data_IF_488207347167
#
_entry.id   IF_488207347167
#
_cell.length_a   1.000
_cell.length_b   1.000
_cell.length_c   1.000
_cell.angle_alpha   90.00
_cell.angle_beta   90.00
_cell.angle_gamma   90.00
#
_symmetry.space_group_name_H-M   'P 1'
#
loop_
_entity.id
_entity.type
_entity.pdbx_description
1 polymer ?
#
# COMPACT_ATOMS: atom_id res chain seq x y z
N UNK A 1 -11.09 3.99 3.02
CA UNK A 1 -10.62 2.78 1.38
C UNK A 1 -10.68 3.38 0.48
N UNK A 2 -9.60 3.65 -0.17
CA UNK A 2 -9.69 4.28 -1.27
C UNK A 2 -8.84 3.54 -2.43
N UNK A 3 -8.96 4.49 -3.41
CA UNK A 3 -7.72 4.21 -4.41
C UNK A 3 -6.64 5.86 -4.17
N UNK A 4 -5.45 5.50 -3.57
CA UNK A 4 -4.73 6.61 -3.68
C UNK A 4 -3.69 6.58 -4.97
N UNK A 5 -3.50 6.21 -6.06
CA UNK A 5 -2.42 5.98 -7.05
C UNK A 5 -1.37 6.12 -6.31
N UNK A 6 -1.23 5.59 -5.38
CA UNK A 6 0.19 5.42 -4.61
C UNK A 6 0.75 3.88 -4.20
N UNK A 7 1.96 3.94 -4.67
CA UNK A 7 2.81 2.30 -4.08
C UNK A 7 3.43 2.64 -2.69
N UNK A 8 3.03 1.88 -1.37
CA UNK A 8 4.10 1.65 -0.44
C UNK A 8 4.75 1.11 -0.52
N UNK A 9 4.49 -0.07 -1.07
CA UNK A 9 6.15 -1.19 -1.29
C UNK A 9 5.98 -2.56 -0.03
N UNK A 10 7.10 -2.84 0.16
CA UNK A 10 7.08 -4.23 1.26
C UNK A 10 7.59 -3.51 2.24
N UNK A 11 8.30 -2.21 2.36
CA UNK A 11 8.96 -1.61 3.48
C UNK A 11 8.34 -1.58 4.66
N UNK A 12 8.39 -1.67 5.83
CA UNK A 12 7.89 -1.67 7.14
C UNK A 12 8.06 -0.57 7.29
N UNK A 13 7.22 0.66 7.76
CA UNK A 13 7.20 1.58 8.29
C UNK A 13 7.11 1.86 9.99
N UNK A 14 7.43 2.04 10.72
CA UNK A 14 6.62 1.59 12.63
C UNK A 14 5.86 1.18 12.83
N UNK A 15 5.01 1.57 12.81
CA UNK A 15 3.28 1.07 13.19
C UNK A 15 2.16 1.84 11.83
N UNK A 16 2.63 2.22 10.96
CA UNK A 16 1.59 3.10 9.89
C UNK A 16 2.22 1.69 8.91
N UNK A 17 2.78 1.31 8.77
CA UNK A 17 3.10 0.24 7.08
C UNK A 17 3.29 -0.55 7.79
N UNK A 18 3.20 -1.75 7.56
CA UNK A 18 2.82 -3.39 7.98
C UNK A 18 3.97 -4.19 6.30
N UNK A 19 4.64 -5.40 6.68
CA UNK A 19 5.69 -6.06 5.70
C UNK A 19 4.92 -6.42 4.68
N UNK A 20 4.04 -6.80 4.47
CA UNK A 20 3.28 -7.33 3.49
C UNK A 20 2.53 -6.81 2.50
N UNK A 21 2.74 -5.28 2.22
CA UNK A 21 2.55 -5.11 0.66
C UNK A 21 3.08 -5.43 -0.50
N UNK A 22 3.02 -4.73 -1.45
CA UNK A 22 3.51 -5.32 -3.03
C UNK A 22 4.58 -4.19 -3.54
N UNK A 23 5.39 -4.28 -4.44
CA UNK A 23 6.21 -3.58 -5.06
C UNK A 23 6.85 -2.17 -4.47
N UNK A 24 7.78 -1.44 -4.99
CA UNK A 24 8.43 -0.69 -4.58
C UNK A 24 7.92 0.61 -4.09
N UNK A 25 8.54 1.41 -3.26
CA UNK A 25 7.61 2.66 -2.94
C UNK A 25 7.70 3.81 -3.78
N UNK A 26 7.00 4.61 -4.13
CA UNK A 26 6.99 5.74 -5.18
C UNK A 26 6.80 7.21 -4.61
N UNK A 27 7.31 8.30 -4.61
CA UNK A 27 6.91 9.65 -4.24
C UNK A 27 5.61 9.76 -3.54
N UNK A 28 4.50 9.09 -4.14
CA UNK A 28 3.07 9.19 -3.62
C UNK A 28 2.78 8.31 -2.31
N UNK A 29 3.47 6.99 -2.91
CA UNK A 29 3.36 5.99 -1.35
C UNK A 29 4.16 7.19 -0.15
N UNK A 30 5.41 7.19 -0.45
CA UNK A 30 6.04 8.60 0.84
C UNK A 30 5.02 9.44 1.04
N UNK A 31 4.53 10.18 0.45
CA UNK A 31 3.12 11.28 0.56
C UNK A 31 2.10 10.82 1.61
N UNK A 32 1.61 9.43 0.99
CA UNK A 32 0.61 8.84 1.54
C UNK A 32 1.00 8.45 3.47
N UNK A 33 2.23 8.08 3.88
CA UNK A 33 2.86 7.51 4.76
C UNK A 33 2.86 8.64 5.48
N UNK A 34 3.08 9.74 5.47
CA UNK A 34 3.28 11.04 6.05
C UNK A 34 1.97 11.37 6.25
N UNK A 35 0.73 11.26 5.35
CA UNK A 35 -0.28 11.43 5.89
C UNK A 35 -0.64 11.05 7.00
N UNK A 36 -0.51 9.24 6.67
CA UNK A 36 -0.92 8.44 7.51
C UNK A 36 0.01 8.67 8.88
N UNK A 37 1.29 9.10 9.52
CA UNK A 37 1.45 9.44 10.24
C UNK A 37 1.20 10.92 11.11
N UNK A 38 0.99 11.80 9.99
CA UNK A 38 0.02 12.87 10.65
C UNK A 38 -1.34 12.83 11.77
N UNK A 39 -1.99 11.89 10.94
CA UNK A 39 -3.32 11.21 11.07
C UNK A 39 -3.54 10.11 11.73
N UNK A 40 -2.31 9.99 12.67
CA UNK A 40 -2.19 7.94 13.51
C UNK A 40 -3.07 7.44 12.85
N UNK A 41 -3.24 7.02 11.67
CA UNK A 41 -3.70 5.99 10.64
C UNK A 41 -3.06 4.89 10.46
N UNK A 42 -2.82 3.50 10.24
CA UNK A 42 -2.36 2.72 9.89
C UNK A 42 -3.50 2.04 8.78
N UNK A 43 -2.07 1.88 7.20
CA UNK A 43 -2.68 1.09 5.78
C UNK A 43 -3.14 -0.36 5.99
N UNK A 44 -3.63 -0.82 6.71
CA UNK A 44 -4.24 -1.86 7.14
C UNK A 44 -3.95 -3.12 6.08
N UNK A 45 -4.49 -2.96 4.84
CA UNK A 45 -3.98 -4.19 3.86
C UNK A 45 -2.53 -4.35 3.69
N UNK A 46 -0.99 -3.60 4.75
CA UNK A 46 -0.32 -4.07 4.32
C UNK A 46 0.41 -4.88 5.75
N UNK A 47 -0.78 -4.98 6.65
CA UNK A 47 -0.46 -5.82 7.74
C UNK A 47 -0.36 -7.13 7.83
N UNK A 48 -1.15 -7.91 6.92
CA UNK A 48 -2.09 -9.25 7.34
C UNK A 48 -1.05 -9.52 5.53
N UNK A 49 -0.69 -10.73 5.95
CA UNK A 49 0.00 -11.77 5.13
C UNK A 49 -1.21 -11.91 4.17
N UNK A 50 -0.99 -12.01 2.66
CA UNK A 50 -1.92 -12.35 1.54
C UNK A 50 -1.44 -13.06 0.54
N UNK A 51 -1.81 -14.14 -0.04
CA UNK A 51 -1.49 -14.84 -1.33
C UNK A 51 -1.01 -13.62 -2.49
N UNK A 52 -0.01 -13.73 -3.15
CA UNK A 52 0.23 -12.57 -4.46
C UNK A 52 -0.82 -12.19 -5.35
N UNK A 53 -1.60 -13.19 -5.43
CA UNK A 53 -3.16 -12.74 -6.47
C UNK A 53 -3.52 -11.66 -5.57
N UNK A 54 -3.96 -11.71 -4.71
CA UNK A 54 -4.95 -11.13 -4.11
C UNK A 54 -4.18 -9.22 -3.16
N UNK A 55 -3.00 -9.51 -3.49
CA UNK A 55 -2.14 -8.11 -2.84
C UNK A 55 -2.51 -6.75 -3.72
N UNK A 56 -2.44 -7.13 -5.13
CA UNK A 56 -2.82 -6.22 -5.90
C UNK A 56 -4.31 -5.82 -6.45
N UNK A 57 -4.26 -4.43 -6.82
CA UNK A 57 -5.72 -4.13 -6.93
C UNK A 57 -6.07 -3.23 -8.49
N UNK A 58 -4.58 -3.13 -9.30
CA UNK A 58 -4.34 -2.99 -10.58
C UNK A 58 -3.91 -3.60 -11.35
N UNK A 59 -3.95 -4.14 -13.03
CA UNK A 59 -3.23 -4.59 -13.75
C UNK A 59 -2.91 -3.49 -14.53
N UNK A 60 -1.98 -3.72 -15.31
CA UNK A 60 -2.04 -2.94 -16.90
C UNK A 60 -2.19 -4.11 -18.22
N UNK A 61 -2.67 -3.02 -18.67
CA UNK A 61 -3.03 -4.18 -20.26
C UNK A 61 -1.90 -4.70 -20.42
N UNK A 62 -2.51 -6.17 -20.99
CA UNK A 62 -1.09 -6.83 -21.06
C UNK A 62 -0.56 -7.42 -19.84
N UNK A 63 -0.87 -7.31 -18.64
CA UNK A 63 -0.28 -8.19 -17.37
C UNK A 63 0.64 -8.03 -17.26
N UNK A 64 1.62 -6.87 -17.86
CA UNK A 64 2.85 -6.57 -17.54
C UNK A 64 3.09 -6.27 -16.10
N UNK A 65 2.35 -5.62 -15.68
CA UNK A 65 2.92 -4.54 -14.06
C UNK A 65 0.96 -5.10 -13.41
N UNK A 66 1.58 -5.35 -11.87
CA UNK A 66 0.55 -5.35 -11.45
C UNK A 66 0.83 -4.15 -10.01
N UNK A 67 0.09 -3.57 -9.82
CA UNK A 67 0.26 -2.27 -8.05
C UNK A 67 -1.20 -2.60 -7.34
N UNK A 68 -0.44 -2.82 -6.13
CA UNK A 68 -1.23 -2.21 -4.82
C UNK A 68 -1.39 -0.46 -5.00
N UNK A 69 -2.71 -0.22 -5.11
CA UNK A 69 -3.15 1.67 -5.08
C UNK A 69 -4.58 1.53 -4.40
N UNK A 70 -5.08 0.48 -3.95
CA UNK A 70 -6.32 0.63 -3.30
C UNK A 70 -5.91 0.30 -1.67
N UNK A 71 -5.90 1.14 -0.93
CA UNK A 71 -5.71 0.66 0.76
C UNK A 71 -6.92 1.02 1.44
N UNK A 72 -6.88 0.51 2.55
CA UNK A 72 -7.66 0.63 4.08
C UNK A 72 -6.94 1.20 5.11
N UNK A 73 -7.69 2.44 4.67
CA UNK A 73 -6.85 3.35 6.39
C UNK A 73 -7.87 2.41 7.61
N UNK A 74 -7.03 2.60 8.16
CA UNK A 74 -7.76 2.44 9.89
C UNK A 74 -6.78 3.34 10.82
N UNK A 75 -8.11 4.05 11.92
CA UNK A 75 -7.41 4.80 13.00
C UNK A 75 -7.59 4.23 14.28
#
# INVERSE_FOLDING_TARGET
MGDFNAKIGTEKVDDIVGKHGLGIRNERGEKLIEWCQTNNTIVGNTWFQQPPRRKWTWKSTGDETRNQIDYMMIS
#
